data_IF_369625783329
#
_entry.id   IF_369625783329
#
_cell.length_a   1.000
_cell.length_b   1.000
_cell.length_c   1.000
_cell.angle_alpha   90.00
_cell.angle_beta   90.00
_cell.angle_gamma   90.00
#
_symmetry.space_group_name_H-M   'P 1'
#
loop_
_entity.id
_entity.type
_entity.pdbx_description
1 polymer ?
#
# COMPACT_ATOMS: atom_id res chain seq x y z
N UNK A 1 0.15 -29.50 3.30
CA UNK A 1 1.57 -29.60 4.03
C UNK A 1 2.30 -28.23 4.19
N UNK A 2 2.24 -27.65 5.12
CA UNK A 2 2.81 -25.98 5.29
C UNK A 2 4.29 -25.98 4.86
N UNK A 3 4.43 -24.58 4.23
CA UNK A 3 5.46 -24.47 3.46
C UNK A 3 6.95 -24.48 4.26
N UNK A 4 7.91 -25.14 3.78
CA UNK A 4 9.14 -25.35 4.53
C UNK A 4 10.09 -23.46 5.04
N UNK A 5 10.04 -23.60 6.53
CA UNK A 5 10.32 -22.06 7.08
C UNK A 5 11.77 -21.80 6.51
N UNK A 6 12.87 -22.31 5.93
CA UNK A 6 14.14 -22.11 5.71
C UNK A 6 13.80 -21.54 3.81
N UNK A 7 12.63 -21.60 3.33
CA UNK A 7 12.49 -20.65 2.29
C UNK A 7 11.99 -19.67 2.52
N UNK A 8 11.26 -18.97 3.38
CA UNK A 8 10.83 -17.68 4.02
C UNK A 8 11.95 -16.49 4.64
N UNK A 9 11.58 -15.06 4.48
CA UNK A 9 12.24 -14.49 4.24
C UNK A 9 11.23 -13.02 4.79
N UNK A 10 12.19 -12.63 6.30
CA UNK A 10 11.43 -11.18 7.08
C UNK A 10 11.61 -10.03 6.14
N UNK A 11 10.46 -9.11 6.18
CA UNK A 11 10.89 -8.04 5.89
C UNK A 11 10.16 -6.96 6.93
N UNK A 12 10.40 -5.83 7.66
CA UNK A 12 10.76 -5.05 8.13
C UNK A 12 10.24 -6.00 9.86
N UNK A 13 10.92 -7.13 10.29
CA UNK A 13 11.21 -7.57 11.14
C UNK A 13 12.71 -8.32 11.06
N UNK A 14 13.41 -8.81 12.45
CA UNK A 14 14.55 -9.15 12.30
C UNK A 14 13.90 -11.16 11.33
N UNK A 15 15.48 -11.07 10.83
CA UNK A 15 15.70 -12.78 10.16
C UNK A 15 15.44 -13.50 10.96
N UNK A 16 15.84 -13.82 12.55
CA UNK A 16 15.56 -14.85 13.38
C UNK A 16 13.91 -14.97 14.07
N UNK A 17 13.25 -13.65 13.43
CA UNK A 17 11.77 -14.03 13.62
C UNK A 17 11.18 -15.40 12.24
N UNK A 18 11.55 -15.32 12.18
CA UNK A 18 11.14 -16.72 11.11
C UNK A 18 11.14 -17.49 11.99
N UNK A 19 9.33 -17.85 12.28
CA UNK A 19 8.93 -19.25 12.53
C UNK A 19 9.53 -20.81 12.29
N UNK A 20 9.85 -22.01 13.13
CA UNK A 20 10.63 -22.81 12.78
C UNK A 20 9.21 -23.44 11.94
N UNK A 21 8.25 -23.59 12.47
CA UNK A 21 7.06 -24.02 11.87
C UNK A 21 6.12 -23.17 11.09
N UNK A 22 6.10 -23.62 9.65
CA UNK A 22 4.72 -22.78 9.02
C UNK A 22 3.16 -22.95 9.26
N UNK A 23 3.08 -24.20 10.08
CA UNK A 23 1.30 -24.85 10.13
C UNK A 23 0.76 -23.93 11.24
N UNK A 24 1.29 -23.49 12.04
CA UNK A 24 0.67 -22.42 13.37
C UNK A 24 2.00 -21.30 13.59
N UNK A 25 1.37 -20.06 13.53
CA UNK A 25 2.57 -19.25 14.14
C UNK A 25 1.98 -17.66 14.01
N UNK A 26 2.52 -16.86 15.08
CA UNK A 26 2.13 -15.63 15.35
C UNK A 26 2.99 -14.60 14.63
N UNK A 27 2.76 -13.69 14.07
CA UNK A 27 3.50 -12.22 13.87
C UNK A 27 3.22 -10.73 14.81
N UNK A 28 4.02 -10.63 15.20
CA UNK A 28 3.17 -9.62 15.82
C UNK A 28 3.89 -8.04 14.57
N UNK A 29 2.83 -7.14 14.93
CA UNK A 29 2.93 -5.76 14.34
C UNK A 29 2.77 -4.66 15.22
N UNK A 30 4.02 -3.57 15.31
CA UNK A 30 4.10 -2.74 16.00
C UNK A 30 3.36 -1.51 15.44
N UNK A 31 2.75 -0.87 16.81
CA UNK A 31 1.79 0.80 16.17
C UNK A 31 2.89 1.31 15.19
N UNK A 32 1.74 1.92 14.39
CA UNK A 32 2.29 2.74 13.18
C UNK A 32 3.18 1.91 11.95
N UNK A 33 2.81 0.51 11.94
CA UNK A 33 3.29 -0.39 10.76
C UNK A 33 2.06 -0.40 9.95
N UNK A 34 2.37 -0.07 8.71
CA UNK A 34 1.68 -0.26 7.31
C UNK A 34 2.05 -0.75 5.90
N UNK A 35 1.30 -0.90 4.96
CA UNK A 35 1.61 -1.45 3.77
C UNK A 35 0.40 -0.76 3.19
N UNK A 36 1.00 0.80 2.38
CA UNK A 36 -0.21 1.33 1.32
C UNK A 36 0.57 1.77 0.51
N UNK A 37 0.45 2.31 -0.98
CA UNK A 37 1.08 3.43 -1.90
C UNK A 37 0.07 4.59 -2.22
N UNK A 38 0.58 5.64 -1.94
CA UNK A 38 0.09 6.21 -2.09
C UNK A 38 0.45 7.18 -3.82
N UNK A 39 -0.62 7.48 -4.39
CA UNK A 39 -0.31 7.93 -5.72
C UNK A 39 0.74 9.29 -5.79
N UNK A 40 1.90 9.55 -6.68
CA UNK A 40 2.01 8.70 -7.98
C UNK A 40 2.72 7.13 -7.39
N UNK A 41 3.17 6.96 -6.39
CA UNK A 41 4.12 5.91 -6.29
C UNK A 41 4.71 6.01 -5.33
N UNK A 42 4.39 6.49 -3.95
CA UNK A 42 5.17 6.64 -2.94
C UNK A 42 4.65 5.10 -2.07
N UNK A 43 5.67 4.73 -1.79
CA UNK A 43 5.14 3.25 -0.54
C UNK A 43 5.17 3.66 0.46
N UNK A 44 4.57 3.39 1.87
CA UNK A 44 4.52 3.10 3.06
C UNK A 44 4.62 1.39 3.27
N UNK A 45 6.01 1.16 3.40
CA UNK A 45 5.79 -0.60 3.80
C UNK A 45 6.81 -0.99 4.80
N UNK A 46 5.81 -0.74 6.11
CA UNK A 46 6.73 -0.73 7.30
C UNK A 46 5.69 -2.16 8.25
N UNK A 47 4.84 -2.49 7.38
CA UNK A 47 4.20 -3.52 8.04
C UNK A 47 5.30 -5.12 8.41
N UNK A 48 5.33 -5.68 9.27
CA UNK A 48 5.94 -7.14 9.06
C UNK A 48 5.36 -7.88 8.18
N UNK A 49 6.27 -8.28 6.87
CA UNK A 49 5.97 -9.57 6.72
C UNK A 49 6.99 -10.60 6.19
N UNK A 50 6.27 -11.87 6.08
CA UNK A 50 6.69 -13.23 6.22
C UNK A 50 6.18 -13.68 4.40
N UNK A 51 7.32 -13.47 3.88
CA UNK A 51 7.08 -14.08 2.01
C UNK A 51 8.24 -15.22 1.45
N UNK A 52 7.61 -16.07 0.56
CA UNK A 52 8.57 -16.54 -0.26
C UNK A 52 8.34 -16.55 -1.35
N UNK A 53 9.75 -16.98 -2.22
CA UNK A 53 9.82 -16.81 -3.58
C UNK A 53 9.78 -18.25 -4.32
N UNK A 54 8.52 -18.25 -4.70
CA UNK A 54 8.35 -19.60 -5.59
C UNK A 54 9.33 -19.84 -6.76
N UNK A 55 9.59 -20.95 -6.63
CA UNK A 55 10.54 -21.86 -7.66
C UNK A 55 9.88 -22.74 -8.70
N UNK A 56 7.80 -22.24 -8.70
CA UNK A 56 7.60 -23.03 -9.55
C UNK A 56 6.01 -21.83 -10.21
N UNK A 57 5.81 -21.95 -10.81
CA UNK A 57 4.50 -20.99 -11.55
C UNK A 57 3.71 -21.47 -9.83
N UNK A 58 2.97 -19.95 -9.48
CA UNK A 58 2.19 -19.45 -8.48
C UNK A 58 1.19 -19.91 -8.86
N UNK A 59 0.38 -20.76 -8.06
CA UNK A 59 -1.06 -21.59 -8.49
C UNK A 59 -2.02 -20.74 -7.52
N UNK A 60 -2.09 -21.12 -5.50
CA UNK A 60 -2.70 -20.51 -4.98
C UNK A 60 -2.07 -20.44 -3.78
N UNK A 61 -2.46 -19.51 -2.50
CA UNK A 61 -2.60 -19.33 -1.36
C UNK A 61 -3.34 -19.44 -0.32
N UNK A 62 -3.11 -20.05 0.64
CA UNK A 62 -4.67 -19.72 1.65
C UNK A 62 -4.03 -20.10 3.12
N UNK A 63 -4.98 -18.68 4.16
CA UNK A 63 -4.17 -19.02 4.89
C UNK A 63 -5.65 -18.65 5.92
N UNK A 64 -6.04 -19.22 7.11
CA UNK A 64 -6.51 -18.80 8.63
C UNK A 64 -5.75 -17.98 9.36
N UNK A 65 -6.38 -16.21 9.45
CA UNK A 65 -5.76 -15.08 10.62
C UNK A 65 -6.60 -15.40 11.87
N UNK A 66 -5.94 -14.94 12.58
CA UNK A 66 -6.89 -14.79 13.66
C UNK A 66 -6.26 -13.33 14.68
N UNK A 67 -6.77 -12.68 15.46
CA UNK A 67 -6.55 -11.75 16.34
C UNK A 67 -7.10 -11.05 17.71
N UNK A 68 -6.78 -10.73 18.52
CA UNK A 68 -7.73 -9.48 19.41
C UNK A 68 -7.79 -8.17 18.27
N UNK A 69 -8.37 -7.85 17.18
CA UNK A 69 -8.88 -6.77 16.94
C UNK A 69 -9.10 -5.81 17.83
N UNK A 70 -8.74 -4.72 18.00
CA UNK A 70 -8.88 -3.39 18.63
C UNK A 70 -8.82 -1.97 18.12
N UNK A 71 -7.89 -1.91 17.58
CA UNK A 71 -7.20 -0.69 16.98
C UNK A 71 -8.18 -0.20 15.36
N UNK A 72 -8.56 0.82 15.16
CA UNK A 72 -8.90 1.36 13.89
C UNK A 72 -7.30 0.78 13.09
N UNK A 73 -8.53 -0.13 11.74
CA UNK A 73 -7.22 -0.47 10.53
C UNK A 73 -6.02 -1.23 11.32
N UNK A 74 -6.25 -1.85 12.54
CA UNK A 74 -5.54 -3.67 12.52
C UNK A 74 -5.63 -4.19 11.58
N UNK A 75 -5.09 -5.10 11.01
CA UNK A 75 -4.41 -5.92 10.12
C UNK A 75 -4.56 -6.96 9.78
N UNK A 76 -4.60 -8.06 9.16
CA UNK A 76 -3.59 -9.40 8.86
C UNK A 76 -4.21 -10.14 8.17
N UNK A 77 -3.51 -11.28 7.38
CA UNK A 77 -3.86 -11.64 6.33
C UNK A 77 -2.41 -12.20 5.11
N UNK A 78 -2.81 -12.48 3.99
CA UNK A 78 -2.00 -12.79 3.22
C UNK A 78 -1.34 -11.06 2.31
N UNK A 79 -0.55 -11.67 1.50
CA UNK A 79 -0.13 -10.46 0.38
C UNK A 79 0.83 -11.05 -0.91
N UNK A 80 0.84 -10.92 -1.85
CA UNK A 80 1.65 -11.13 -2.86
C UNK A 80 2.33 -9.71 -3.64
N UNK A 81 3.66 -10.28 -4.36
CA UNK A 81 4.24 -9.24 -4.99
C UNK A 81 4.54 -9.73 -6.52
N UNK A 82 4.75 -9.02 -6.89
CA UNK A 82 5.35 -8.93 -8.33
C UNK A 82 6.13 -8.32 -8.49
N UNK A 83 7.39 -9.02 -8.53
CA UNK A 83 8.20 -7.90 -8.04
C UNK A 83 8.81 -8.02 -6.64
N UNK A 84 9.99 -7.51 -6.09
CA UNK A 84 10.73 -6.94 -5.30
C UNK A 84 9.50 -6.13 -4.48
N UNK A 85 9.65 -6.74 -3.27
CA UNK A 85 8.19 -6.13 -2.10
C UNK A 85 9.02 -4.91 -1.98
N UNK A 86 8.26 -3.57 -1.80
CA UNK A 86 8.76 -2.50 -1.65
C UNK A 86 9.90 -2.30 0.10
N UNK A 87 10.51 -1.14 -0.30
CA UNK A 87 11.45 -1.21 1.10
C UNK A 87 12.81 -1.97 1.03
N UNK A 88 12.38 -3.10 0.04
CA UNK A 88 13.63 -3.65 -0.57
C UNK A 88 14.58 -2.71 -1.22
N UNK A 89 15.27 -1.39 -1.42
CA UNK A 89 16.13 -1.03 -2.48
C UNK A 89 17.03 -2.18 -2.58
N UNK A 90 16.91 -2.96 -4.16
CA UNK A 90 18.29 -4.15 -4.04
C UNK A 90 19.13 -3.41 -4.33
N UNK A 91 20.30 -3.95 -3.45
CA UNK A 91 21.42 -3.26 -3.55
C UNK A 91 22.14 -3.17 -4.86
N UNK A 92 22.18 -2.64 -5.95
CA UNK A 92 23.11 -2.32 -7.14
C UNK A 92 24.06 -2.01 -6.63
N UNK A 93 24.84 -3.33 -6.99
CA UNK A 93 26.47 -3.80 -6.92
C UNK A 93 26.85 -2.47 -7.75
N UNK A 94 27.59 -1.41 -7.21
CA UNK A 94 28.43 -0.65 -7.78
C UNK A 94 29.48 -0.94 -8.16
N UNK A 95 29.83 -1.18 -8.71
CA UNK A 95 31.13 -2.10 -8.66
C UNK A 95 31.99 -0.73 -9.61
N UNK A 96 32.28 0.22 -8.20
CA UNK A 96 32.89 1.61 -8.37
C UNK A 96 34.58 0.97 -8.93
N UNK A 97 34.77 0.76 -10.00
CA UNK A 97 35.95 1.31 -10.39
C UNK A 97 35.92 2.80 -10.77
N UNK A 98 37.08 3.41 -9.71
CA UNK A 98 38.14 4.30 -10.22
C UNK A 98 38.49 4.83 -9.26
N UNK A 99 40.13 4.86 -8.88
CA UNK A 99 40.87 5.99 -8.67
C UNK A 99 41.00 6.96 -7.92
N UNK A 100 41.99 7.05 -6.84
CA UNK A 100 42.60 7.93 -5.88
C UNK A 100 42.55 8.69 -6.67
N UNK A 101 42.82 10.13 -5.88
CA UNK A 101 44.11 10.92 -5.26
C UNK A 101 43.62 11.84 -3.68
N UNK A 102 45.46 11.57 -3.36
CA UNK A 102 45.88 12.94 -2.65
C UNK A 102 45.24 13.39 -1.07
N UNK A 103 45.92 13.35 -0.19
CA UNK A 103 45.60 14.03 1.33
C UNK A 103 45.86 15.08 1.04
N UNK A 104 46.54 16.13 2.00
CA UNK A 104 45.12 17.15 2.76
C UNK A 104 45.38 18.04 3.07
N UNK A 105 44.69 19.27 3.53
CA UNK A 105 45.36 20.55 3.71
C UNK A 105 44.07 20.86 5.01
N UNK A 106 44.90 21.48 5.66
CA UNK A 106 44.66 21.83 7.39
C UNK A 106 44.06 23.12 7.68
N UNK A 107 43.33 23.13 8.58
CA UNK A 107 42.18 23.74 9.44
C UNK A 107 43.10 25.26 9.73
N UNK A 108 42.05 26.48 10.30
CA UNK A 108 41.87 26.27 11.95
C UNK A 108 40.22 26.93 12.52
N UNK A 109 40.27 26.33 13.24
CA UNK A 109 38.92 26.29 14.30
C UNK A 109 39.41 28.21 15.28
N UNK A 110 38.23 28.55 15.81
CA UNK A 110 37.16 28.19 17.05
C UNK A 110 36.84 29.61 17.35
N UNK A 111 36.53 30.03 18.37
CA UNK A 111 34.98 29.49 19.43
C UNK A 111 33.67 30.69 19.73
N UNK A 112 32.56 30.89 20.36
CA UNK A 112 31.95 30.94 21.58
C UNK A 112 30.13 31.07 21.45
N UNK A 113 29.74 30.01 22.11
CA UNK A 113 29.02 30.58 23.49
C UNK A 113 28.81 32.33 23.86
N UNK A 114 28.08 32.52 24.66
CA UNK A 114 26.81 32.10 25.26
C UNK A 114 25.64 33.68 25.17
N UNK A 115 24.77 32.66 25.83
CA UNK A 115 23.55 33.27 27.08
C UNK A 115 23.09 34.84 26.24
N UNK A 116 22.09 35.51 26.45
CA UNK A 116 21.02 35.14 27.65
C UNK A 116 19.50 35.86 27.33
N UNK A 117 18.81 35.21 28.68
CA UNK A 117 17.35 35.41 28.55
C UNK A 117 16.13 36.44 28.27
N UNK A 118 15.18 35.90 28.24
CA UNK A 118 13.68 36.28 28.75
C UNK A 118 12.97 36.97 27.90
N UNK A 119 11.36 37.44 27.53
CA UNK A 119 10.52 37.36 28.24
C UNK A 119 9.03 36.86 27.48
N UNK A 120 8.36 36.59 28.19
CA UNK A 120 6.89 37.15 28.12
C UNK A 120 6.27 37.46 26.86
N UNK A 121 5.01 36.67 26.41
CA UNK A 121 4.22 37.06 27.09
C UNK A 121 2.88 36.08 26.44
N UNK A 122 1.65 35.19 26.69
CA UNK A 122 0.36 35.18 27.18
C UNK A 122 -0.25 34.76 25.47
N UNK A 123 -1.57 34.05 25.80
CA UNK A 123 -2.70 34.03 24.86
C UNK A 123 -3.27 33.69 23.71
N UNK A 124 -4.34 32.76 23.72
CA UNK A 124 -5.11 32.17 23.98
C UNK A 124 -5.61 31.22 23.09
N UNK A 125 -6.72 30.03 23.58
CA UNK A 125 -6.88 29.52 23.30
C UNK A 125 -7.70 29.72 22.31
N UNK A 126 -8.55 29.06 21.70
CA UNK A 126 -10.37 28.92 21.39
C UNK A 126 -10.89 27.48 21.08
N UNK A 127 -11.32 26.65 22.27
CA UNK A 127 -12.26 25.99 22.00
C UNK A 127 -13.86 26.00 21.56
N UNK A 128 -14.49 25.31 20.81
CA UNK A 128 -15.51 24.72 19.83
C UNK A 128 -16.58 25.26 20.52
N UNK A 129 -17.59 25.74 20.01
CA UNK A 129 -19.36 25.85 19.92
C UNK A 129 -19.90 24.94 18.75
N UNK A 130 -20.51 23.98 19.15
CA UNK A 130 -21.67 23.51 18.20
C UNK A 130 -22.94 24.46 18.67
N UNK A 131 -23.86 24.36 17.65
CA UNK A 131 -25.26 23.86 18.23
C UNK A 131 -25.45 23.16 17.53
N UNK A 132 -26.67 21.80 17.80
CA UNK A 132 -27.68 21.13 17.05
C UNK A 132 -29.04 21.85 16.73
N UNK A 133 -29.41 21.10 15.15
CA UNK A 133 -30.68 20.32 15.40
C UNK A 133 -31.70 20.60 14.23
N UNK A 134 -31.74 19.20 13.62
CA UNK A 134 -32.81 19.48 12.76
C UNK A 134 -33.94 19.90 11.53
N UNK A 135 -33.67 19.44 10.49
CA UNK A 135 -35.10 19.50 9.96
C UNK A 135 -35.06 18.70 8.87
N UNK A 136 -36.14 17.90 8.48
CA UNK A 136 -36.41 16.71 7.36
C UNK A 136 -36.69 17.29 6.32
N UNK A 137 -36.59 17.16 4.96
CA UNK A 137 -37.43 17.66 3.64
C UNK A 137 -36.81 16.54 2.74
N UNK A 138 -37.19 15.36 2.05
CA UNK A 138 -37.26 14.75 0.83
C UNK A 138 -37.51 16.08 0.04
N UNK A 139 -36.82 16.36 -0.97
CA UNK A 139 -37.18 16.71 -2.83
C UNK A 139 -36.15 16.22 -3.70
N UNK A 140 -36.41 16.38 -4.70
CA UNK A 140 -35.78 15.95 -6.01
C UNK A 140 -34.85 16.72 -6.70
N UNK A 141 -33.39 16.32 -7.13
CA UNK A 141 -32.84 17.08 -8.24
C UNK A 141 -32.85 17.02 -9.60
N UNK A 142 -32.96 18.24 -10.14
CA UNK A 142 -33.17 18.32 -11.17
C UNK A 142 -32.20 18.26 -12.20
N UNK A 143 -32.51 17.76 -13.51
CA UNK A 143 -31.81 17.26 -14.72
C UNK A 143 -31.55 18.50 -15.29
N UNK A 144 -30.18 18.66 -15.47
CA UNK A 144 -29.64 19.82 -16.49
C UNK A 144 -29.88 19.69 -18.22
N UNK A 145 -30.59 20.78 -18.71
CA UNK A 145 -31.24 20.81 -20.07
C UNK A 145 -29.62 21.06 -21.04
N UNK A 146 -30.21 21.27 -22.54
CA UNK A 146 -28.42 21.29 -23.17
C UNK A 146 -28.62 23.01 -23.58
N UNK A 147 -27.37 23.73 -23.88
CA UNK A 147 -27.51 25.04 -24.81
C UNK A 147 -27.81 25.17 -25.64
N UNK A 148 -28.49 26.40 -26.28
CA UNK A 148 -28.52 26.27 -27.77
C UNK A 148 -27.83 27.01 -29.01
N UNK A 149 -28.18 27.01 -29.85
CA UNK A 149 -26.65 26.41 -30.35
C UNK A 149 -26.64 28.55 -31.22
N UNK A 150 -25.52 28.86 -31.34
CA UNK A 150 -25.26 30.37 -32.16
C UNK A 150 -25.12 30.76 -33.02
N UNK A 151 -25.48 31.46 -33.78
CA UNK A 151 -25.79 32.20 -35.16
C UNK A 151 -24.62 33.14 -35.27
N UNK A 152 -23.85 32.85 -36.61
CA UNK A 152 -22.90 33.54 -36.94
C UNK A 152 -23.24 34.54 -38.46
N UNK A 153 -22.81 35.52 -38.10
CA UNK A 153 -22.40 36.39 -39.13
C UNK A 153 -21.04 36.70 -39.47
N UNK A 154 -20.99 37.62 -40.73
CA UNK A 154 -19.56 36.83 -41.13
C UNK A 154 -18.92 38.42 -41.12
N UNK A 155 -17.06 38.25 -40.70
CA UNK A 155 -16.34 38.79 -41.01
C UNK A 155 -15.40 38.87 -42.01
N UNK A 156 -14.96 39.40 -43.37
CA UNK A 156 -14.15 39.70 -44.47
C UNK A 156 -12.66 39.38 -44.15
N UNK A 157 -12.65 38.05 -45.16
CA UNK A 157 -11.15 37.44 -45.16
C UNK A 157 -10.53 38.23 -46.07
N UNK A 158 -8.59 38.68 -45.68
CA UNK A 158 -7.94 39.23 -46.46
C UNK A 158 -6.83 38.25 -46.99
N UNK A 159 -6.49 38.72 -48.20
CA UNK A 159 -5.79 37.82 -49.21
C UNK A 159 -4.62 36.73 -48.82
N UNK A 160 -4.23 36.13 -49.69
CA UNK A 160 -2.64 35.56 -49.56
C UNK A 160 -1.73 35.81 -50.35
N UNK A 161 -0.56 36.32 -49.70
CA UNK A 161 0.11 36.25 -50.83
C UNK A 161 1.20 34.98 -51.50
N UNK A 162 1.94 35.30 -52.63
CA UNK A 162 2.02 34.08 -53.48
C UNK A 162 3.12 33.57 -52.72
N UNK A 163 3.33 32.06 -53.18
CA UNK A 163 4.02 30.67 -53.03
C UNK A 163 5.50 30.73 -53.09
N UNK A 164 6.03 31.08 -51.78
CA UNK A 164 7.92 30.49 -52.13
C UNK A 164 8.04 28.90 -51.88
N UNK A 165 8.52 28.20 -53.10
CA UNK A 165 8.44 26.98 -53.29
C UNK A 165 9.84 26.90 -52.60
N UNK A 166 9.52 26.06 -51.22
CA UNK A 166 10.24 25.80 -50.28
C UNK A 166 10.63 24.23 -50.82
N UNK A 167 12.21 24.19 -51.52
CA UNK A 167 12.51 22.79 -51.34
C UNK A 167 12.64 21.64 -50.08
N UNK A 168 11.97 20.88 -50.30
CA UNK A 168 11.86 19.04 -49.44
C UNK A 168 13.62 19.04 -49.37
N UNK A 169 13.84 18.67 -47.73
CA UNK A 169 15.25 17.92 -47.78
C UNK A 169 14.95 16.28 -47.92
N UNK A 170 16.22 15.95 -48.34
CA UNK A 170 15.93 14.30 -48.89
C UNK A 170 15.70 13.64 -47.70
N UNK A 171 14.90 12.71 -47.52
CA UNK A 171 14.10 11.79 -46.45
C UNK A 171 15.29 11.25 -45.89
N UNK A 172 15.87 12.28 -44.18
CA UNK A 172 16.84 11.02 -43.63
C UNK A 172 15.86 10.15 -42.86
N UNK A 173 16.33 8.58 -43.29
CA UNK A 173 16.45 7.23 -42.77
C UNK A 173 16.25 7.08 -41.62
N UNK A 174 14.96 7.20 -41.12
CA UNK A 174 13.97 7.37 -39.78
C UNK A 174 15.28 5.80 -39.15
N UNK A 175 15.91 5.91 -38.49
CA UNK A 175 16.09 4.97 -37.18
C UNK A 175 15.16 4.50 -36.81
N UNK A 176 15.22 3.08 -36.84
CA UNK A 176 14.13 2.27 -35.83
C UNK A 176 14.15 2.97 -34.72
N UNK A 177 13.13 3.31 -33.84
CA UNK A 177 12.59 3.77 -32.61
C UNK A 177 13.57 2.88 -31.31
N UNK A 178 13.92 3.24 -30.61
CA UNK A 178 14.99 2.71 -29.71
C UNK A 178 13.93 1.84 -29.12
N UNK A 179 14.60 0.46 -28.88
CA UNK A 179 13.70 -0.90 -28.43
C UNK A 179 13.10 -0.64 -27.06
N UNK A 180 11.40 -0.46 -27.26
CA UNK A 180 10.72 0.00 -26.04
C UNK A 180 11.22 -0.82 -24.57
N UNK A 181 11.73 0.07 -24.03
CA UNK A 181 12.66 -1.01 -22.79
C UNK A 181 11.29 -0.31 -22.10
N UNK A 182 10.51 -1.72 -21.74
CA UNK A 182 9.43 -1.24 -20.52
C UNK A 182 10.17 -1.15 -19.24
N UNK A 183 9.45 0.54 -19.18
CA UNK A 183 9.64 0.36 -17.52
C UNK A 183 10.21 -0.24 -16.81
N UNK A 184 10.69 -0.50 -15.98
CA UNK A 184 11.08 -1.54 -14.80
C UNK A 184 9.94 -1.75 -13.75
N UNK A 185 8.57 -2.36 -14.35
CA UNK A 185 7.64 -2.34 -13.73
C UNK A 185 7.83 -1.91 -12.44
N UNK A 186 7.19 -0.97 -11.36
CA UNK A 186 6.50 -0.60 -10.23
C UNK A 186 6.29 -2.27 -9.75
N UNK A 187 6.94 -2.55 -8.26
CA UNK A 187 6.29 -4.08 -8.07
C UNK A 187 5.02 -4.08 -8.06
N UNK A 188 4.11 -4.47 -8.44
CA UNK A 188 2.97 -4.36 -8.17
C UNK A 188 2.56 -5.85 -6.81
N UNK A 189 1.79 -5.23 -6.26
CA UNK A 189 1.33 -6.17 -5.01
C UNK A 189 0.05 -6.09 -4.55
N UNK A 190 -0.77 -7.22 -4.01
CA UNK A 190 -1.70 -7.51 -3.31
C UNK A 190 -1.74 -7.63 -2.26
N UNK A 191 -2.50 -7.31 -1.29
CA UNK A 191 -3.05 -8.18 -0.02
C UNK A 191 -4.33 -8.07 0.36
N UNK A 192 -4.73 -8.96 0.73
CA UNK A 192 -6.04 -9.61 1.40
C UNK A 192 -6.07 -10.22 2.63
N UNK A 193 -7.09 -9.69 3.57
CA UNK A 193 -7.25 -10.37 4.83
C UNK A 193 -8.09 -9.97 5.79
N UNK A 194 -8.19 -9.82 7.27
CA UNK A 194 -9.56 -9.51 7.93
C UNK A 194 -8.54 -8.02 8.32
N UNK A 195 -9.48 -6.80 8.27
CA UNK A 195 -9.25 -5.58 8.55
C UNK A 195 -10.55 -4.98 9.45
N UNK A 196 -10.19 -4.14 11.01
CA UNK A 196 -10.79 -4.11 12.24
C UNK A 196 -10.81 -2.04 11.41
N UNK A 197 -12.38 -2.13 10.95
CA UNK A 197 -12.63 -0.76 10.64
C UNK A 197 -13.92 0.12 10.95
N UNK A 198 -14.51 1.42 11.83
CA UNK A 198 -15.99 1.58 12.04
C UNK A 198 -16.33 0.36 12.79
N UNK A 199 -15.36 -0.26 13.91
CA UNK A 199 -16.20 -1.02 14.73
C UNK A 199 -16.64 -2.25 14.71
N UNK A 200 -16.08 -2.77 13.31
CA UNK A 200 -16.31 -4.00 12.98
C UNK A 200 -15.19 -4.86 12.16
N UNK A 201 -15.45 -5.82 12.24
CA UNK A 201 -14.18 -6.79 11.40
C UNK A 201 -14.83 -6.85 9.76
N UNK A 202 -13.65 -6.84 9.08
CA UNK A 202 -14.19 -7.00 7.21
C UNK A 202 -12.76 -7.32 6.77
N UNK A 203 -13.84 -8.55 5.66
CA UNK A 203 -12.81 -9.12 4.92
C UNK A 203 -12.03 -7.81 3.61
N UNK A 204 -10.59 -7.21 3.89
CA UNK A 204 -10.30 -6.36 2.86
C UNK A 204 -9.59 -6.77 1.52
N UNK A 205 -9.14 -6.38 0.56
CA UNK A 205 -8.07 -6.21 -0.21
C UNK A 205 -7.78 -4.48 -0.81
N UNK A 206 -6.30 -4.56 -0.90
CA UNK A 206 -5.11 -3.55 -1.55
C UNK A 206 -4.93 -4.13 -2.75
N UNK A 207 -5.13 -3.48 -3.71
CA UNK A 207 -3.87 -3.76 -4.65
C UNK A 207 -3.43 -2.69 -5.20
N UNK A 208 -2.19 -2.17 -5.38
CA UNK A 208 -0.94 -1.53 -5.50
C UNK A 208 -0.53 -1.69 -6.95
N UNK A 209 -0.65 -0.52 -7.58
CA UNK A 209 0.09 -0.38 -9.11
C UNK A 209 1.08 0.39 -9.19
N UNK A 210 1.40 0.90 -10.50
CA UNK A 210 2.23 2.11 -10.15
C UNK A 210 1.04 3.75 -10.04
N UNK A 211 0.42 3.73 -10.51
CA UNK A 211 -0.30 4.77 -9.75
C UNK A 211 -0.93 4.99 -8.73
N UNK A 212 -1.16 3.99 -7.40
CA UNK A 212 -1.59 4.29 -6.10
C UNK A 212 -1.96 2.75 -5.45
N UNK A 213 -2.29 2.76 -4.34
CA UNK A 213 -3.75 1.31 -3.92
C UNK A 213 -5.07 1.67 -4.17
N UNK A 214 -5.76 1.19 -4.55
CA UNK A 214 -7.09 0.72 -4.65
C UNK A 214 -7.52 -0.30 -3.67
N UNK A 215 -8.40 0.18 -2.66
CA UNK A 215 -8.74 -0.52 -1.66
C UNK A 215 -10.41 -0.78 -1.62
N UNK A 216 -10.67 -2.27 -1.36
CA UNK A 216 -11.86 -3.14 -1.35
C UNK A 216 -12.12 -3.61 0.22
N UNK A 217 -13.52 -3.49 0.58
CA UNK A 217 -13.88 -4.30 1.58
C UNK A 217 -15.28 -4.88 1.36
N UNK A 218 -15.46 -6.00 1.91
CA UNK A 218 -16.84 -6.50 1.95
C UNK A 218 -17.17 -5.87 3.00
N UNK A 219 -19.10 -6.07 3.45
CA UNK A 219 -19.67 -5.23 4.43
C UNK A 219 -20.13 -7.75 4.45
N UNK A 220 -19.73 -7.88 5.87
CA UNK A 220 -19.88 -8.94 6.57
C UNK A 220 -21.24 -8.87 7.66
N UNK A 221 -21.67 -9.80 7.34
CA UNK A 221 -22.94 -9.64 8.13
C UNK A 221 -23.06 -9.35 9.51
N UNK A 222 -23.98 -9.09 10.19
CA UNK A 222 -23.81 -8.04 11.38
C UNK A 222 -22.96 -8.86 12.40
N UNK A 223 -23.27 -10.50 12.72
CA UNK A 223 -22.82 -11.31 13.78
C UNK A 223 -21.36 -11.50 13.28
N UNK A 224 -20.98 -11.25 12.13
CA UNK A 224 -19.23 -10.89 12.03
C UNK A 224 -18.55 -10.04 12.15
N UNK A 225 -19.34 -8.69 12.50
CA UNK A 225 -18.56 -7.54 12.88
C UNK A 225 -17.67 -7.86 14.32
N UNK A 226 -17.91 -8.83 14.60
CA UNK A 226 -17.04 -9.10 15.72
C UNK A 226 -15.98 -10.95 15.92
N UNK A 227 -16.16 -11.27 14.81
CA UNK A 227 -15.40 -12.25 14.41
C UNK A 227 -13.72 -11.95 14.91
N UNK A 228 -13.05 -13.43 15.11
CA UNK A 228 -11.72 -12.75 14.96
C UNK A 228 -10.55 -13.16 14.26
N UNK A 229 -11.46 -14.34 13.88
CA UNK A 229 -10.56 -15.26 12.40
C UNK A 229 -11.35 -14.67 11.21
N UNK A 230 -10.52 -15.02 10.16
CA UNK A 230 -10.66 -14.86 8.67
C UNK A 230 -10.00 -16.24 7.89
N UNK A 231 -10.62 -17.45 7.56
CA UNK A 231 -9.85 -18.14 6.28
C UNK A 231 -9.42 -17.31 4.67
N UNK A 232 -9.00 -16.28 4.25
CA UNK A 232 -8.58 -15.95 3.18
C UNK A 232 -7.80 -16.67 1.92
N UNK A 233 -7.73 -16.72 0.75
CA UNK A 233 -7.10 -17.51 -0.07
C UNK A 233 -6.80 -15.99 -1.43
N UNK A 234 -5.64 -16.68 -2.29
CA UNK A 234 -5.76 -15.60 -3.15
C UNK A 234 -5.09 -17.30 -4.61
N UNK A 235 -5.61 -16.79 -6.14
CA UNK A 235 -5.60 -17.85 -6.64
C UNK A 235 -5.34 -17.26 -8.13
N UNK A 236 -4.46 -17.85 -8.79
CA UNK A 236 -4.37 -17.31 -10.16
C UNK A 236 -5.10 -17.99 -11.10
N UNK A 237 -5.30 -17.42 -11.78
CA UNK A 237 -6.41 -17.53 -13.34
C UNK A 237 -6.23 -17.06 -14.34
N UNK A 238 -5.05 -17.81 -14.86
CA UNK A 238 -4.37 -17.25 -16.54
C UNK A 238 -3.39 -16.29 -15.89
N UNK A 239 -3.23 -14.19 -16.38
CA UNK A 239 -3.00 -13.87 -15.71
C UNK A 239 -3.52 -12.75 -14.90
N UNK A 240 -5.21 -12.94 -14.12
CA UNK A 240 -5.73 -12.65 -13.42
C UNK A 240 -5.14 -13.22 -12.05
N UNK A 241 -5.14 -12.33 -10.88
CA UNK A 241 -5.55 -12.94 -9.36
C UNK A 241 -6.82 -12.97 -9.21
N UNK A 242 -7.24 -13.44 -8.56
CA UNK A 242 -8.76 -13.71 -7.86
C UNK A 242 -8.67 -14.13 -6.12
N UNK A 243 -9.28 -13.36 -5.74
CA UNK A 243 -9.04 -12.94 -4.02
C UNK A 243 -10.52 -13.48 -3.73
N UNK A 244 -9.98 -14.33 -2.53
CA UNK A 244 -11.00 -14.96 -2.10
C UNK A 244 -11.19 -15.03 -0.56
N UNK A 245 -12.55 -14.83 0.50
CA UNK A 245 -12.91 -14.94 1.60
C UNK A 245 -13.45 -16.11 1.92
N UNK A 246 -13.25 -17.31 3.26
CA UNK A 246 -14.85 -17.82 3.52
C UNK A 246 -15.44 -16.72 4.12
N UNK A 247 -16.77 -17.45 4.31
CA UNK A 247 -18.08 -17.23 5.03
C UNK A 247 -18.33 -18.78 5.30
N UNK A 248 -18.65 -18.46 6.91
CA UNK A 248 -19.31 -19.64 7.12
C UNK A 248 -20.54 -20.87 6.94
N UNK A 249 -21.13 -19.29 6.01
CA UNK A 249 -22.96 -20.15 6.05
C UNK A 249 -22.13 -20.46 3.74
N UNK A 250 -22.47 -19.61 3.99
CA UNK A 250 -21.30 -20.05 2.07
C UNK A 250 -20.74 -20.56 1.54
N UNK A 251 -19.28 -20.72 2.35
CA UNK A 251 -17.80 -21.28 1.92
C UNK A 251 -17.00 -20.21 1.11
N UNK A 252 -16.79 -20.63 0.15
CA UNK A 252 -15.59 -19.46 -0.68
C UNK A 252 -16.72 -18.39 -0.95
N UNK A 253 -16.50 -17.18 -0.87
CA UNK A 253 -17.17 -16.11 -1.43
C UNK A 253 -15.89 -15.23 -2.46
N UNK A 254 -15.93 -14.62 -3.89
CA UNK A 254 -14.72 -13.95 -4.13
C UNK A 254 -15.41 -12.58 -3.65
N UNK A 255 -14.24 -12.02 -3.34
CA UNK A 255 -14.12 -10.51 -3.01
C UNK A 255 -13.59 -9.52 -4.12
N UNK A 256 -12.78 -10.33 -5.01
CA UNK A 256 -12.00 -9.48 -5.88
C UNK A 256 -11.53 -9.92 -7.40
N UNK A 257 -11.67 -9.62 -8.33
CA UNK A 257 -10.53 -10.18 -9.41
C UNK A 257 -10.00 -9.02 -9.68
N UNK A 258 -8.48 -9.16 -9.66
CA UNK A 258 -7.07 -8.57 -10.27
C UNK A 258 -6.81 -9.04 -11.45
N UNK A 259 -7.43 -8.42 -12.42
CA UNK A 259 -7.01 -8.16 -14.06
C UNK A 259 -5.74 -7.95 -13.91
N UNK A 260 -4.97 -9.10 -15.46
CA UNK A 260 -3.55 -8.70 -15.79
C UNK A 260 -2.47 -8.45 -14.19
N UNK A 261 -2.63 -8.83 -13.48
CA UNK A 261 -1.69 -8.53 -11.97
C UNK A 261 -0.29 -9.78 -12.44
N UNK A 262 -0.46 -10.40 -13.48
CA UNK A 262 0.92 -11.60 -13.73
C UNK A 262 1.17 -11.22 -14.85
N UNK A 263 0.63 -10.18 -15.79
CA UNK A 263 1.24 -9.80 -17.03
C UNK A 263 2.16 -9.18 -17.05
N UNK A 264 3.31 -10.27 -18.05
CA UNK A 264 4.73 -9.37 -17.70
C UNK A 264 5.43 -9.74 -16.58
N UNK A 265 4.79 -10.47 -15.89
CA UNK A 265 5.90 -10.91 -14.77
C UNK A 265 6.16 -12.15 -14.96
N UNK A 266 7.81 -12.36 -14.52
CA UNK A 266 8.03 -13.99 -14.82
C UNK A 266 7.49 -14.91 -13.21
N UNK A 267 7.70 -16.01 -13.34
CA UNK A 267 7.70 -16.78 -12.42
C UNK A 267 8.10 -16.31 -10.90
N UNK A 268 9.49 -16.45 -11.33
CA UNK A 268 10.86 -16.20 -10.16
C UNK A 268 10.81 -15.03 -9.46
N UNK A 269 9.80 -14.19 -10.20
CA UNK A 269 9.63 -12.69 -9.27
C UNK A 269 8.48 -12.71 -8.47
N UNK A 270 7.25 -13.62 -8.41
CA UNK A 270 6.22 -13.58 -7.74
C UNK A 270 6.91 -13.88 -6.52
N UNK A 271 6.68 -13.59 -5.26
CA UNK A 271 6.09 -13.67 -3.98
C UNK A 271 5.41 -13.93 -3.33
N UNK A 272 4.70 -14.84 -2.18
CA UNK A 272 3.92 -14.93 -1.63
C UNK A 272 4.12 -15.35 -0.12
N UNK A 273 3.45 -14.41 0.57
CA UNK A 273 3.33 -14.54 2.09
C UNK A 273 2.14 -13.98 2.94
N UNK A 274 2.65 -13.64 3.80
CA UNK A 274 1.78 -13.58 4.93
C UNK A 274 2.23 -11.87 6.12
N UNK A 275 1.12 -10.73 6.08
CA UNK A 275 1.57 -9.68 6.67
C UNK A 275 0.26 -9.62 8.01
N UNK A 276 1.47 -8.46 8.70
CA UNK A 276 0.20 -8.32 9.89
C UNK A 276 0.70 -6.58 10.05
N UNK A 277 -0.11 -5.53 10.43
CA UNK A 277 -0.11 -4.21 10.66
C UNK A 277 -1.05 -3.87 11.74
N UNK A 278 -0.45 -3.07 12.07
CA UNK A 278 -1.27 -1.76 13.18
C UNK A 278 -0.93 0.04 13.13
N UNK A 279 -1.70 0.25 11.71
CA UNK A 279 -1.44 1.42 11.60
C UNK A 279 -2.28 2.25 12.78
N UNK A 280 -3.29 2.43 13.23
CA UNK A 280 -3.46 2.69 14.64
C UNK A 280 -2.85 3.47 15.54
N UNK A 281 -2.48 4.57 15.98
CA UNK A 281 -2.11 4.29 17.29
C UNK A 281 -2.56 5.62 17.84
N UNK A 282 -3.33 5.19 18.86
CA UNK A 282 -4.12 5.89 19.83
C UNK A 282 -2.93 6.16 20.66
N UNK A 283 -2.11 7.34 20.65
CA UNK A 283 -1.18 8.19 21.64
C UNK A 283 -1.81 7.91 23.11
N UNK A 284 -0.85 7.78 24.06
CA UNK A 284 -1.87 7.79 25.32
C UNK A 284 -2.35 9.41 25.99
N UNK A 285 -3.45 9.33 25.87
CA UNK A 285 -4.01 10.47 26.44
C UNK A 285 -3.23 11.32 27.36
N UNK A 286 -3.24 12.67 27.26
CA UNK A 286 -2.90 13.56 28.39
C UNK A 286 -3.12 12.88 29.95
N UNK A 287 -4.24 12.45 29.69
CA UNK A 287 -5.06 12.31 30.87
C UNK A 287 -4.18 10.90 31.80
N UNK A 288 -4.22 9.65 30.57
CA UNK A 288 -3.90 8.63 30.70
C UNK A 288 -2.08 8.51 31.10
N UNK A 289 -1.43 9.64 30.49
CA UNK A 289 -0.10 9.72 30.86
C UNK A 289 -0.14 10.56 32.19
N UNK A 290 -1.21 10.93 32.72
CA UNK A 290 -0.74 11.15 34.09
C UNK A 290 -1.67 10.52 35.40
N UNK A 291 -2.40 9.61 34.89
CA UNK A 291 -3.31 9.12 36.11
C UNK A 291 -3.38 7.27 35.98
N UNK A 292 -2.30 6.98 34.82
CA UNK A 292 -2.10 5.96 34.68
C UNK A 292 -3.37 5.06 33.81
N UNK A 293 -3.18 4.55 33.11
CA UNK A 293 -4.53 3.58 31.84
C UNK A 293 -3.97 2.73 31.21
N UNK A 294 -4.46 1.41 30.47
CA UNK A 294 -4.35 0.76 29.88
C UNK A 294 -3.33 0.76 28.50
N UNK A 295 -2.20 0.48 28.50
CA UNK A 295 -1.44 0.92 27.18
C UNK A 295 -2.17 0.14 25.88
N UNK A 296 -3.12 -0.19 25.80
CA UNK A 296 -3.63 -0.69 24.53
C UNK A 296 -3.07 0.15 23.08
N UNK A 297 -3.10 1.23 22.53
CA UNK A 297 -2.30 2.29 21.60
C UNK A 297 -0.83 1.91 21.46
N UNK A 298 -0.05 1.18 22.96
CA UNK A 298 1.32 1.01 22.28
C UNK A 298 1.53 -0.63 22.48
N UNK A 299 1.10 -1.59 22.82
CA UNK A 299 1.33 -2.60 22.54
C UNK A 299 1.02 -3.26 20.73
N UNK A 300 1.77 -4.20 20.99
CA UNK A 300 1.84 -4.54 19.49
C UNK A 300 0.47 -5.28 18.97
N UNK A 301 0.16 -5.45 17.74
CA UNK A 301 -0.72 -6.40 17.33
C UNK A 301 -0.80 -7.99 17.31
N UNK A 302 -0.92 -8.82 17.96
CA UNK A 302 -0.31 -9.94 17.37
C UNK A 302 -1.49 -10.79 16.75
N UNK A 303 -0.93 -11.62 15.47
CA UNK A 303 -1.95 -11.79 14.41
C UNK A 303 -1.43 -13.56 14.41
N UNK A 304 -2.21 -14.42 14.81
CA UNK A 304 -2.00 -15.73 14.18
C UNK A 304 -2.41 -16.17 13.06
N UNK A 305 -1.24 -17.08 12.45
CA UNK A 305 -1.60 -17.84 11.16
C UNK A 305 -1.57 -19.53 11.28
N UNK A 306 -2.47 -20.00 10.53
CA UNK A 306 -3.12 -21.23 10.76
C UNK A 306 -3.35 -21.69 9.79
N UNK A 307 -3.26 -23.31 9.30
CA UNK A 307 -2.82 -23.59 7.52
C UNK A 307 -2.35 -22.96 7.01
N UNK A 308 -1.91 -22.16 6.92
CA UNK A 308 -0.95 -21.30 5.57
C UNK A 308 -0.48 -22.88 4.33
N UNK A 309 -1.03 -22.77 3.28
CA UNK A 309 -0.40 -23.32 2.27
C UNK A 309 -0.68 -22.75 1.40
N UNK A 310 0.56 -23.04 0.13
CA UNK A 310 1.37 -22.19 -0.97
C UNK A 310 1.46 -23.52 -1.82
N UNK A 311 0.68 -23.07 -2.78
CA UNK A 311 1.12 -24.07 -4.28
C UNK A 311 1.82 -23.54 -5.30
#
# INVERSE_FOLDING_TARGET
MPPDSSSFTALNIPNDAVPEWMGSFALAAPPNTDLWRKPPSRDTSTAPILYTALRSPFIAAEVTVSADWELEWDQGGLVIFAGAPPGRIAAATTTTTTTAPSAPAIAPSSPRAATDRSSDRSSAAPTPTSPSAATDRSSAAPTPSPPPPSAGHPHPHPHPPPSYVTQTPPPQTALPPPAYTPPAPSSKWVKVGLEFCNNACHATSVCATSDGADWALTSLPAHHARRLDLRVKIERIGYALWVWYEDEASGWKKLREVTWFFWGVEDKAVRVGVYASRPANFGVSAYERRHGGPSAGQRNLCVDFEGLEIF
#
